data_IF_710689791273
#
_entry.id   IF_710689791273
#
_cell.length_a   1.000
_cell.length_b   1.000
_cell.length_c   1.000
_cell.angle_alpha   90.00
_cell.angle_beta   90.00
_cell.angle_gamma   90.00
#
_symmetry.space_group_name_H-M   'P 1'
#
loop_
_entity.id
_entity.type
_entity.pdbx_description
1 polymer ?
#
# COMPACT_ATOMS: atom_id res chain seq x y z
N UNK A 1 -9.58 -15.15 -12.52
CA UNK A 1 -10.11 -15.21 -11.03
C UNK A 1 -11.16 -14.08 -11.08
N UNK A 2 -10.94 -12.48 -10.80
CA UNK A 2 -12.28 -11.32 -11.61
C UNK A 2 -12.48 -11.59 -12.75
N UNK A 3 -13.24 -11.44 -13.44
CA UNK A 3 -13.84 -10.79 -14.59
C UNK A 3 -12.76 -9.32 -15.01
N UNK A 4 -13.38 -8.63 -13.75
CA UNK A 4 -13.58 -7.28 -13.83
C UNK A 4 -11.80 -6.50 -13.46
N UNK A 5 -11.26 -7.70 -13.31
CA UNK A 5 -9.44 -7.82 -13.32
C UNK A 5 -9.56 -7.28 -11.37
N UNK A 6 -8.49 -6.71 -10.73
CA UNK A 6 -8.42 -6.67 -9.12
C UNK A 6 -8.07 -5.42 -8.95
N UNK A 7 -8.56 -4.95 -7.95
CA UNK A 7 -8.17 -3.50 -7.49
C UNK A 7 -8.54 -3.14 -5.89
N UNK A 8 -7.29 -3.21 -5.69
CA UNK A 8 -6.75 -3.70 -3.83
C UNK A 8 -7.98 -2.49 -3.30
N UNK A 9 -8.39 -1.48 -3.38
CA UNK A 9 -8.79 -0.51 -2.76
C UNK A 9 -10.04 -0.93 -2.96
N UNK A 10 -11.17 -1.61 -4.08
CA UNK A 10 -12.09 -1.85 -4.24
C UNK A 10 -12.04 -3.33 -3.27
N UNK A 11 -11.57 -4.31 -3.26
CA UNK A 11 -11.66 -5.56 -2.32
C UNK A 11 -11.43 -4.96 -0.97
N UNK A 12 -10.20 -3.92 -0.70
CA UNK A 12 -10.80 -3.60 0.89
C UNK A 12 -12.30 -2.87 0.92
N UNK A 13 -13.07 -2.32 0.28
CA UNK A 13 -14.26 -2.35 0.36
C UNK A 13 -14.78 -3.58 0.98
N UNK A 14 -15.19 -4.25 0.28
CA UNK A 14 -15.68 -5.62 -0.34
C UNK A 14 -15.39 -6.21 1.42
N UNK A 15 -13.95 -6.34 1.43
CA UNK A 15 -13.64 -7.13 3.01
C UNK A 15 -14.36 -6.55 4.13
N UNK A 16 -14.61 -5.16 4.44
CA UNK A 16 -14.89 -3.98 5.83
C UNK A 16 -16.53 -4.59 5.58
N UNK A 17 -17.31 -4.12 4.38
CA UNK A 17 -18.59 -4.85 4.02
C UNK A 17 -19.13 -5.75 4.56
N UNK A 18 -18.31 -6.83 4.00
CA UNK A 18 -19.21 -7.94 3.28
C UNK A 18 -18.59 -9.01 3.96
N UNK A 19 -17.05 -8.91 4.75
CA UNK A 19 -16.53 -10.48 5.05
C UNK A 19 -16.15 -10.33 6.48
N UNK A 20 -15.76 -8.64 6.84
CA UNK A 20 -15.74 -9.04 8.61
C UNK A 20 -16.93 -9.56 9.34
N UNK A 21 -16.44 -9.72 10.79
CA UNK A 21 -17.47 -10.09 11.90
C UNK A 21 -18.64 -11.09 10.87
N UNK A 22 -17.89 -11.99 10.62
CA UNK A 22 -18.42 -13.53 9.69
C UNK A 22 -19.66 -12.95 9.09
N UNK A 23 -19.45 -12.06 8.08
CA UNK A 23 -19.98 -11.93 6.56
C UNK A 23 -21.04 -10.37 6.71
N UNK A 24 -21.46 -9.84 8.66
CA UNK A 24 -21.73 -8.92 8.62
C UNK A 24 -21.39 -7.42 8.56
N UNK A 25 -20.17 -7.62 7.84
CA UNK A 25 -19.47 -6.04 7.60
C UNK A 25 -19.26 -5.40 9.15
N UNK A 26 -18.29 -4.60 9.06
CA UNK A 26 -17.80 -3.30 10.08
C UNK A 26 -19.25 -2.44 10.33
N UNK A 27 -19.86 -2.23 9.49
CA UNK A 27 -20.65 -0.55 9.53
C UNK A 27 -20.25 0.42 9.55
N UNK A 28 -19.33 1.15 8.72
CA UNK A 28 -18.64 2.23 8.49
C UNK A 28 -19.36 2.98 7.97
N UNK A 29 -19.10 4.04 8.63
CA UNK A 29 -19.16 5.82 7.54
C UNK A 29 -18.90 5.95 6.18
N UNK A 30 -19.56 6.17 5.52
CA UNK A 30 -19.66 6.94 4.13
C UNK A 30 -18.39 7.22 3.79
N UNK A 31 -17.66 8.22 5.09
CA UNK A 31 -16.37 9.43 4.63
C UNK A 31 -15.11 8.06 5.37
N UNK A 32 -15.65 6.96 5.92
CA UNK A 32 -15.07 6.07 6.08
C UNK A 32 -14.40 5.25 5.09
N UNK A 33 -15.45 4.71 4.56
CA UNK A 33 -15.35 4.23 3.31
C UNK A 33 -14.84 4.88 1.61
N UNK A 34 -14.99 6.18 1.50
CA UNK A 34 -14.87 7.02 1.26
C UNK A 34 -12.79 6.96 1.23
N UNK A 35 -12.35 6.69 2.39
CA UNK A 35 -11.20 6.98 2.54
C UNK A 35 -10.55 5.69 2.18
N UNK A 36 -11.28 4.80 2.23
CA UNK A 36 -10.33 3.14 2.20
C UNK A 36 -10.59 2.78 0.93
N UNK A 37 -11.84 3.57 -0.01
CA UNK A 37 -11.76 3.44 -1.36
C UNK A 37 -10.68 4.16 -2.38
N UNK A 38 -10.75 5.39 -1.61
CA UNK A 38 -9.31 6.64 -2.34
C UNK A 38 -8.36 6.75 -1.60
N UNK A 39 -7.56 5.70 -0.78
CA UNK A 39 -6.04 5.65 -0.21
C UNK A 39 -5.35 5.79 -1.78
N UNK A 40 -5.16 4.83 -2.72
CA UNK A 40 -3.87 4.86 -3.78
C UNK A 40 -3.67 6.17 -4.16
N UNK A 41 -2.93 6.05 -5.48
CA UNK A 41 -1.91 7.30 -4.97
C UNK A 41 -2.99 8.09 -6.15
N UNK A 42 -3.84 7.95 -7.35
CA UNK A 42 -4.77 8.56 -7.73
C UNK A 42 -6.04 8.88 -7.13
N UNK A 43 -5.98 8.35 -6.41
CA UNK A 43 -7.27 8.46 -5.30
C UNK A 43 -7.53 9.59 -4.61
N UNK A 44 -8.57 10.34 -4.56
CA UNK A 44 -9.07 12.08 -4.02
C UNK A 44 -9.85 11.52 -2.75
N UNK A 45 -9.75 11.40 -1.37
CA UNK A 45 -10.05 11.08 -0.29
C UNK A 45 -11.04 12.63 0.31
N UNK A 46 -12.29 12.78 0.39
CA UNK A 46 -13.25 14.05 0.58
C UNK A 46 -12.63 14.19 1.68
N UNK A 47 -12.82 13.91 2.92
CA UNK A 47 -11.91 13.94 4.13
C UNK A 47 -10.69 14.51 4.45
N UNK A 48 -10.49 15.27 5.21
CA UNK A 48 -8.92 15.47 5.58
C UNK A 48 -8.62 14.29 6.65
N UNK A 49 -9.21 13.32 7.16
CA UNK A 49 -8.61 12.07 7.78
C UNK A 49 -8.15 11.20 6.41
N UNK A 50 -9.30 11.18 5.23
CA UNK A 50 -8.59 10.28 4.49
C UNK A 50 -7.37 10.87 3.12
N UNK A 51 -7.62 11.65 3.25
CA UNK A 51 -5.94 12.42 2.92
C UNK A 51 -4.84 12.30 3.78
N UNK A 52 -4.70 12.09 5.46
CA UNK A 52 -3.77 12.07 5.58
C UNK A 52 -3.57 10.40 6.11
N UNK A 53 -4.70 9.72 5.68
CA UNK A 53 -4.42 8.28 5.75
C UNK A 53 -3.09 8.29 4.33
N UNK A 54 -4.39 8.47 3.14
CA UNK A 54 -3.35 8.45 1.91
C UNK A 54 -1.67 8.82 2.05
N UNK A 55 -1.58 10.23 2.60
CA UNK A 55 -0.16 10.48 2.07
C UNK A 55 0.71 9.66 3.53
N UNK A 56 0.33 9.12 4.46
CA UNK A 56 0.76 8.72 5.31
C UNK A 56 0.80 7.08 4.88
N UNK A 57 0.21 6.54 3.83
CA UNK A 57 0.69 5.14 3.02
C UNK A 57 1.56 5.32 1.86
N UNK A 58 1.53 6.36 1.59
CA UNK A 58 2.59 7.09 0.35
C UNK A 58 3.82 6.82 1.24
N UNK A 59 4.34 7.72 2.44
CA UNK A 59 5.46 7.43 2.88
C UNK A 59 5.53 6.17 3.39
N UNK A 60 5.00 5.71 4.32
CA UNK A 60 5.28 4.09 4.39
C UNK A 60 5.62 3.09 3.62
N UNK A 61 4.90 2.92 3.10
CA UNK A 61 5.54 1.92 1.54
C UNK A 61 7.05 2.55 0.68
N UNK A 62 6.78 3.65 0.16
CA UNK A 62 8.20 3.70 0.25
C UNK A 62 9.38 3.91 1.07
N UNK A 63 8.90 3.92 2.37
CA UNK A 63 10.51 3.80 3.40
C UNK A 63 10.48 2.29 3.41
N UNK A 64 9.43 1.21 3.74
CA UNK A 64 9.64 -0.09 3.81
C UNK A 64 9.95 -0.48 2.39
N UNK A 65 9.62 -0.16 0.92
CA UNK A 65 10.35 -0.91 -0.10
C UNK A 65 11.57 -0.65 -0.03
N UNK A 66 12.25 0.37 0.38
CA UNK A 66 13.64 1.07 0.91
C UNK A 66 14.55 -0.16 1.58
N UNK A 67 13.63 -0.37 2.67
CA UNK A 67 14.16 -1.38 3.84
C UNK A 67 14.44 -2.69 3.51
N UNK A 68 13.38 -3.08 3.08
CA UNK A 68 12.88 -4.82 2.24
C UNK A 68 14.05 -4.81 1.17
N UNK A 69 14.30 -3.68 0.20
CA UNK A 69 15.18 -4.15 -1.07
C UNK A 69 16.65 -3.86 -0.22
N UNK A 70 16.83 -3.40 0.54
CA UNK A 70 18.27 -3.42 1.35
C UNK A 70 18.63 -4.60 2.14
N UNK A 71 17.52 -4.87 2.59
CA UNK A 71 17.27 -6.60 3.83
C UNK A 71 17.63 -7.73 2.30
N UNK A 72 17.08 -7.42 1.58
CA UNK A 72 16.65 -8.44 0.62
C UNK A 72 18.02 -8.36 -0.33
N UNK A 73 19.06 -7.35 -0.41
CA UNK A 73 20.15 -7.56 -0.75
C UNK A 73 19.95 -7.10 -2.18
N UNK A 74 18.55 -6.18 -2.73
CA UNK A 74 18.85 -6.04 -4.38
C UNK A 74 19.27 -3.88 -4.43
N UNK A 75 19.44 -3.48 -2.70
CA UNK A 75 20.01 -2.28 -2.86
C UNK A 75 20.87 -1.89 -1.97
N UNK A 76 21.72 -1.01 -2.01
CA UNK A 76 22.57 -0.78 -0.73
C UNK A 76 21.80 0.64 0.02
N UNK A 77 22.51 0.94 0.87
CA UNK A 77 21.83 2.50 1.49
C UNK A 77 22.50 4.15 0.80
N UNK A 78 24.23 3.34 0.19
CA UNK A 78 24.65 4.50 -1.14
C UNK A 78 23.91 4.40 -2.23
N UNK A 79 23.39 2.91 -2.70
CA UNK A 79 22.77 3.26 -4.29
C UNK A 79 21.57 4.26 -4.15
N UNK A 80 21.30 4.59 -3.14
CA UNK A 80 19.96 5.81 -3.04
C UNK A 80 20.52 7.08 -3.49
N UNK A 81 19.89 7.95 -4.40
CA UNK A 81 19.63 9.15 -5.14
C UNK A 81 20.48 10.01 -4.02
N UNK A 82 21.89 10.48 -4.12
CA UNK A 82 22.29 11.77 -2.95
C UNK A 82 21.25 13.42 -2.78
N UNK A 83 21.21 13.62 -4.18
CA UNK A 83 19.89 14.40 -4.22
C UNK A 83 18.87 14.59 -3.33
N UNK A 84 18.20 13.17 -2.84
CA UNK A 84 16.81 12.99 -2.51
C UNK A 84 17.25 12.85 -0.81
N UNK A 85 18.27 12.05 -0.75
CA UNK A 85 18.87 11.41 0.74
C UNK A 85 19.21 12.68 0.98
N UNK A 86 19.77 13.95 0.65
CA UNK A 86 19.93 15.15 1.27
C UNK A 86 19.04 15.70 1.50
N UNK A 87 17.54 16.10 1.24
CA UNK A 87 16.76 16.88 1.78
C UNK A 87 16.04 15.48 2.49
N UNK A 88 15.48 14.48 2.16
CA UNK A 88 14.50 13.58 2.65
C UNK A 88 15.33 13.12 4.11
N UNK A 89 16.59 13.08 4.33
CA UNK A 89 16.78 12.01 5.28
C UNK A 89 17.75 10.49 4.44
N UNK A 90 19.19 10.21 5.28
CA UNK A 90 19.89 9.30 4.86
C UNK A 90 19.29 7.75 5.29
N UNK A 91 18.62 8.05 6.77
CA UNK A 91 17.87 6.72 7.19
C UNK A 91 16.65 6.47 7.02
N UNK A 92 15.73 5.38 7.31
CA UNK A 92 14.31 5.45 7.99
C UNK A 92 13.60 6.49 8.47
N UNK A 93 14.59 6.68 9.86
CA UNK A 93 14.01 7.13 10.49
C UNK A 93 14.14 8.74 10.40
N UNK A 94 15.38 9.07 9.72
CA UNK A 94 15.20 10.60 9.20
C UNK A 94 14.27 11.14 8.02
N UNK A 95 14.40 10.31 6.84
CA UNK A 95 13.17 10.05 6.33
C UNK A 95 11.82 10.16 6.40
N UNK A 96 11.26 9.54 7.24
CA UNK A 96 10.17 9.39 8.26
C UNK A 96 9.55 10.58 8.82
N UNK A 97 10.72 11.26 9.20
CA UNK A 97 10.37 12.54 10.45
C UNK A 97 10.09 13.28 9.26
N UNK A 98 11.41 13.90 8.13
CA UNK A 98 11.35 14.73 7.45
C UNK A 98 10.10 15.02 6.93
N UNK A 99 9.62 13.77 6.70
CA UNK A 99 8.37 13.89 5.52
C UNK A 99 6.80 14.18 6.02
N UNK A 100 6.93 13.53 7.15
CA UNK A 100 5.68 13.80 8.45
C UNK A 100 5.42 15.12 8.96
N UNK A 101 6.72 15.50 9.91
CA UNK A 101 6.98 17.28 9.91
C UNK A 101 6.52 18.37 8.62
N UNK A 102 7.18 18.32 7.55
CA UNK A 102 6.48 18.43 6.44
C UNK A 102 5.14 18.28 6.41
N UNK A 103 4.20 17.32 6.24
CA UNK A 103 3.01 17.26 6.08
C UNK A 103 2.33 18.14 7.42
N UNK A 104 2.68 18.09 8.35
CA UNK A 104 2.35 18.81 9.57
C UNK A 104 2.27 20.51 9.23
N UNK A 105 3.17 21.10 9.27
CA UNK A 105 3.62 21.97 8.83
C UNK A 105 2.88 22.82 7.95
N UNK A 106 2.80 22.26 6.52
CA UNK A 106 2.27 22.97 5.45
C UNK A 106 0.65 22.68 4.95
N UNK A 107 0.25 21.73 6.73
CA UNK A 107 -1.04 21.33 6.25
C UNK A 107 -1.65 21.88 7.50
N UNK A 108 -1.14 22.86 8.38
CA UNK A 108 -1.75 23.79 9.26
C UNK A 108 -2.77 24.62 8.48
N UNK A 109 -3.56 24.87 9.19
CA UNK A 109 -5.08 25.99 8.57
C UNK A 109 -5.05 25.45 7.57
N UNK A 110 -4.50 24.88 6.86
CA UNK A 110 -5.22 24.77 5.17
C UNK A 110 -6.39 23.97 5.30
N UNK A 111 -7.35 23.98 4.10
CA UNK A 111 -8.50 23.20 3.99
C UNK A 111 -8.06 21.51 3.33
N UNK A 112 -6.67 21.22 3.06
CA UNK A 112 -6.22 20.33 2.05
C UNK A 112 -5.08 19.87 3.06
N UNK A 113 -4.63 18.36 2.90
CA UNK A 113 -3.76 17.82 3.64
C UNK A 113 -2.33 17.87 2.04
N UNK A 114 -1.18 18.42 2.98
CA UNK A 114 -0.15 18.50 1.61
C UNK A 114 1.28 18.29 2.04
N UNK A 115 2.51 18.05 1.36
CA UNK A 115 3.62 18.60 1.31
C UNK A 115 3.71 19.75 0.77
N UNK A 116 5.43 20.37 1.02
CA UNK A 116 5.82 21.27 0.07
C UNK A 116 6.17 20.46 -0.88
N UNK A 117 6.08 21.73 -1.94
CA UNK A 117 6.53 20.93 -3.61
C UNK A 117 8.06 19.98 -3.84
N UNK A 118 9.20 20.65 -3.34
CA UNK A 118 10.18 20.08 -2.83
C UNK A 118 10.22 18.80 -2.33
N UNK A 119 9.51 18.43 -1.13
CA UNK A 119 9.37 17.32 -0.69
C UNK A 119 9.13 16.12 -1.30
N UNK A 120 7.56 16.76 -1.90
CA UNK A 120 6.77 15.53 -2.96
C UNK A 120 7.66 15.33 -4.19
N UNK A 121 8.17 16.33 -5.02
CA UNK A 121 9.35 15.57 -5.63
C UNK A 121 10.27 15.13 -5.31
N UNK A 122 10.55 15.06 -4.26
CA UNK A 122 11.93 14.14 -3.87
C UNK A 122 11.12 13.24 -3.81
N UNK A 123 10.39 13.02 -2.65
CA UNK A 123 9.29 11.73 -2.76
C UNK A 123 9.25 10.98 -4.12
N UNK A 124 8.92 11.81 -5.01
CA UNK A 124 8.13 11.17 -5.68
C UNK A 124 9.34 10.95 -6.71
N UNK A 125 10.41 11.32 -6.87
CA UNK A 125 11.91 10.42 -7.30
C UNK A 125 12.68 9.79 -6.30
N UNK A 126 11.94 8.95 -5.27
CA UNK A 126 12.75 7.97 -4.54
C UNK A 126 12.04 7.27 -5.24
N UNK A 127 10.53 7.44 -5.42
CA UNK A 127 9.64 6.16 -5.96
C UNK A 127 9.90 5.49 -7.29
N UNK A 128 10.08 6.57 -8.29
CA UNK A 128 10.66 6.70 -9.34
C UNK A 128 12.15 6.11 -9.44
N UNK A 129 12.88 5.87 -8.50
CA UNK A 129 14.06 5.05 -8.67
C UNK A 129 13.83 3.81 -8.28
N UNK A 130 13.23 3.32 -7.22
CA UNK A 130 12.73 2.11 -6.90
C UNK A 130 12.05 1.18 -7.81
N UNK A 131 11.09 2.25 -8.76
CA UNK A 131 10.40 1.36 -9.95
C UNK A 131 11.66 1.17 -10.80
N UNK A 132 12.56 1.83 -11.13
CA UNK A 132 13.68 1.34 -11.82
C UNK A 132 14.30 0.32 -11.65
N UNK A 133 15.11 0.36 -10.14
CA UNK A 133 16.22 -0.67 -9.52
C UNK A 133 15.62 -1.43 -8.61
N UNK A 134 14.30 -1.63 -8.34
CA UNK A 134 13.86 -2.61 -7.25
C UNK A 134 12.86 -3.35 -8.24
N UNK A 135 11.77 -2.84 -8.64
CA UNK A 135 10.76 -3.62 -9.12
C UNK A 135 11.17 -4.12 -10.54
N UNK A 136 11.56 -3.34 -11.15
CA UNK A 136 11.89 -4.17 -12.40
C UNK A 136 13.34 -5.13 -12.18
N UNK A 137 13.87 -5.21 -11.02
CA UNK A 137 15.31 -5.92 -10.94
C UNK A 137 15.09 -7.25 -11.32
N UNK A 138 15.71 -7.88 -12.05
CA UNK A 138 15.40 -9.22 -12.37
C UNK A 138 15.61 -10.24 -11.59
N UNK A 139 16.44 -9.92 -10.41
CA UNK A 139 16.38 -11.10 -8.94
C UNK A 139 14.93 -11.07 -8.27
N UNK A 140 14.70 -9.49 -8.47
CA UNK A 140 13.05 -9.77 -7.66
C UNK A 140 11.99 -10.37 -8.32
N UNK A 141 12.02 -10.25 -9.82
CA UNK A 141 11.24 -11.12 -10.64
C UNK A 141 11.61 -12.25 -10.58
N UNK A 142 12.26 -12.74 -10.75
CA UNK A 142 12.72 -14.25 -10.54
C UNK A 142 11.58 -14.85 -9.19
N UNK A 143 11.51 -14.25 -8.34
CA UNK A 143 11.02 -14.58 -7.14
C UNK A 143 9.61 -14.68 -7.15
N UNK A 144 9.03 -13.38 -7.47
CA UNK A 144 7.27 -13.06 -8.44
C UNK A 144 7.16 -14.06 -8.94
N UNK A 145 7.40 -14.95 -10.02
CA UNK A 145 7.03 -15.63 -11.03
C UNK A 145 6.59 -17.29 -9.69
N UNK A 146 7.36 -17.06 -8.62
CA UNK A 146 7.27 -18.21 -7.72
C UNK A 146 6.11 -17.88 -6.61
N UNK A 147 6.19 -16.98 -6.60
CA UNK A 147 4.93 -16.54 -5.62
C UNK A 147 4.28 -16.91 -5.72
N UNK A 148 3.59 -16.39 -7.44
CA UNK A 148 2.42 -16.19 -7.99
C UNK A 148 2.01 -17.59 -8.58
N UNK A 149 3.06 -18.84 -8.73
CA UNK A 149 2.66 -20.06 -8.71
C UNK A 149 1.96 -20.32 -7.59
N UNK A 150 2.76 -20.00 -6.22
CA UNK A 150 2.13 -20.72 -4.71
C UNK A 150 0.92 -19.75 -5.12
N UNK A 151 0.22 -18.77 -5.11
CA UNK A 151 -1.03 -18.25 -4.47
C UNK A 151 -1.59 -18.88 -5.68
N UNK A 152 -1.75 -19.26 -6.92
CA UNK A 152 -2.68 -20.13 -7.68
C UNK A 152 -2.98 -21.46 -7.48
N UNK A 153 -1.63 -21.88 -6.99
CA UNK A 153 -2.31 -23.83 -6.52
C UNK A 153 -2.77 -23.76 -5.57
N UNK A 154 -2.52 -22.30 -4.31
CA UNK A 154 -3.33 -22.92 -3.14
C UNK A 154 -4.60 -21.98 -3.51
N UNK A 155 -5.00 -21.21 -4.57
CA UNK A 155 -6.26 -21.14 -4.43
C UNK A 155 -7.09 -22.20 -5.44
N UNK A 156 -6.52 -22.61 -6.44
CA UNK A 156 -6.90 -23.80 -7.25
C UNK A 156 -7.09 -25.10 -6.20
N UNK A 157 -6.27 -25.52 -5.12
CA UNK A 157 -6.22 -26.35 -3.55
C UNK A 157 -7.84 -26.11 -3.24
N UNK A 158 -8.35 -24.87 -2.84
CA UNK A 158 -9.20 -24.51 -2.28
C UNK A 158 -10.50 -24.48 -3.13
N UNK A 159 -10.51 -24.19 -4.51
CA UNK A 159 -10.95 -24.58 -5.60
C UNK A 159 -11.93 -25.65 -5.66
N UNK A 160 -10.92 -27.01 -5.47
CA UNK A 160 -11.62 -28.60 -5.28
C UNK A 160 -11.62 -29.13 -4.53
N UNK A 161 -11.18 -28.42 -3.12
CA UNK A 161 -10.95 -28.45 -1.66
C UNK A 161 -11.36 -27.89 -0.64
N UNK A 162 -12.94 -27.24 -1.06
CA UNK A 162 -13.49 -26.13 -0.29
C UNK A 162 -13.89 -26.70 1.38
N UNK A 163 -13.82 -27.86 1.50
CA UNK A 163 -13.76 -28.40 3.01
C UNK A 163 -12.50 -28.79 3.42
N UNK A 164 -11.60 -28.24 3.03
CA UNK A 164 -10.33 -27.75 3.54
C UNK A 164 -10.34 -26.31 4.13
N UNK A 165 -11.24 -25.44 3.73
CA UNK A 165 -11.30 -24.48 4.45
C UNK A 165 -11.50 -23.96 5.79
N UNK A 166 -11.33 -23.35 6.63
CA UNK A 166 -12.01 -22.87 7.86
C UNK A 166 -13.25 -22.74 7.97
N UNK A 167 -13.94 -23.52 8.93
CA UNK A 167 -15.86 -23.35 9.11
C UNK A 167 -16.08 -21.80 9.01
N UNK A 168 -15.45 -20.81 9.07
CA UNK A 168 -15.97 -19.40 9.10
C UNK A 168 -16.17 -19.34 7.76
N UNK A 169 -15.49 -19.35 7.19
CA UNK A 169 -15.43 -19.46 5.35
C UNK A 169 -16.34 -20.22 4.75
N UNK A 170 -16.57 -21.36 5.07
CA UNK A 170 -17.64 -22.44 4.69
C UNK A 170 -18.65 -21.85 4.72
N UNK A 171 -19.30 -21.55 6.32
CA UNK A 171 -20.75 -21.10 6.62
C UNK A 171 -20.75 -19.59 5.24
N UNK A 172 -19.81 -18.62 4.70
CA UNK A 172 -19.89 -17.71 4.11
C UNK A 172 -20.27 -18.21 2.69
N UNK A 173 -19.20 -19.56 1.82
CA UNK A 173 -20.29 -20.10 0.79
C UNK A 173 -21.03 -20.87 0.66
N UNK A 174 -22.07 -21.15 2.08
CA UNK A 174 -23.77 -21.68 1.40
C UNK A 174 -24.37 -20.50 1.89
N UNK A 175 -24.31 -19.94 2.47
CA UNK A 175 -25.60 -18.14 2.59
C UNK A 175 -25.26 -17.46 1.24
N UNK A 176 -24.69 -17.76 -0.06
CA UNK A 176 -24.65 -17.30 -1.66
C UNK A 176 -24.91 -18.16 -2.47
#
# INVERSE_FOLDING_TARGET
ISPSGFQHNLQSIRVVEYLEKEGRGLNLTLEVLDGIKNHKTSGRPCTLEGQIVRLSDKIAYINHDIDDAIRGGILKPEDLPEKYTKLLGTTTRSRLDTMVHNVIINSMEQPKIQMSEEIEEAMSGLRKFLFEHVYLNPKAKGEETKAINMISNLFEYYMEHMEALPEEFLKMTEER
#
